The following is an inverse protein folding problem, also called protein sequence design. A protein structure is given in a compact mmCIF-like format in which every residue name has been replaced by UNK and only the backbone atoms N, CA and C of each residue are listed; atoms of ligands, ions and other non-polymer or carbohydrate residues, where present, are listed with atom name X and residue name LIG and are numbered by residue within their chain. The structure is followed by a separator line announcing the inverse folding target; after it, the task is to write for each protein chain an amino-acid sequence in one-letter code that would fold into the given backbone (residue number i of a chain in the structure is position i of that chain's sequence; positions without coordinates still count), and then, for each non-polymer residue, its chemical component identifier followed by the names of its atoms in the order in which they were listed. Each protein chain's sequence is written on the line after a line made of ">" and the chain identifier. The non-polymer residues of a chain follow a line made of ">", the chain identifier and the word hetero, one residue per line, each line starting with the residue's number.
data_IF_385759366394
#
_entry.id   IF_385759366394
#
_cell.length_a   1.000
_cell.length_b   1.000
_cell.length_c   1.000
_cell.angle_alpha   90.00
_cell.angle_beta   90.00
_cell.angle_gamma   90.00
#
_symmetry.space_group_name_H-M   'P 1'
#
loop_
_entity.id
_entity.type
_entity.pdbx_description
1 polymer ?
#
# COMPACT_ATOMS: atom_id res chain seq x y z
N UNK A 1 19.61 -5.38 -42.19
CA UNK A 1 18.59 -4.74 -41.56
C UNK A 1 18.79 -3.95 -41.11
N UNK A 2 18.77 -2.54 -42.05
CA UNK A 2 19.39 -1.50 -41.56
C UNK A 2 17.99 -0.60 -40.56
N UNK A 3 18.00 -0.87 -39.49
CA UNK A 3 17.24 -0.23 -38.43
C UNK A 3 17.79 1.50 -38.26
N UNK A 4 16.57 2.34 -38.96
CA UNK A 4 17.37 4.11 -38.92
C UNK A 4 17.55 4.44 -37.43
N UNK A 5 18.83 5.17 -37.30
CA UNK A 5 19.01 5.51 -35.71
C UNK A 5 18.14 6.20 -35.16
N UNK A 6 16.59 7.12 -35.85
CA UNK A 6 15.67 7.31 -34.99
C UNK A 6 15.26 6.08 -34.57
N UNK A 7 14.86 4.96 -35.16
CA UNK A 7 14.38 3.34 -34.34
C UNK A 7 15.24 2.89 -33.64
N UNK A 8 16.04 3.02 -33.50
CA UNK A 8 17.41 2.57 -32.49
C UNK A 8 17.35 3.59 -31.09
N UNK A 9 16.93 4.92 -31.71
CA UNK A 9 16.88 5.69 -30.25
C UNK A 9 15.55 5.82 -29.22
N UNK A 10 14.18 5.65 -30.65
CA UNK A 10 13.20 5.52 -29.90
C UNK A 10 12.86 3.78 -28.96
N UNK A 11 13.59 3.16 -29.44
CA UNK A 11 13.84 1.60 -28.44
C UNK A 11 14.68 1.67 -27.26
N UNK A 12 15.89 2.47 -27.64
CA UNK A 12 16.19 2.33 -26.15
C UNK A 12 15.66 3.48 -25.30
N UNK A 13 15.02 4.54 -25.77
CA UNK A 13 14.09 5.09 -24.51
C UNK A 13 13.09 4.48 -24.39
N UNK A 14 12.26 3.92 -25.27
CA UNK A 14 11.26 3.09 -24.53
C UNK A 14 11.68 1.93 -23.89
N UNK A 15 12.96 1.28 -23.72
CA UNK A 15 13.44 0.56 -23.09
C UNK A 15 13.77 0.76 -21.42
N UNK A 16 14.37 2.00 -21.43
CA UNK A 16 14.45 2.54 -20.19
C UNK A 16 13.39 3.39 -19.40
N UNK A 17 12.02 3.25 -20.19
CA UNK A 17 10.87 3.34 -19.60
C UNK A 17 9.65 2.18 -18.99
N UNK A 18 10.47 0.82 -19.77
CA UNK A 18 9.37 -0.33 -19.44
C UNK A 18 10.89 -1.05 -18.07
N UNK A 19 12.11 -0.58 -18.32
CA UNK A 19 12.79 -0.83 -16.74
C UNK A 19 12.02 -0.28 -15.48
N UNK A 20 12.43 1.28 -15.76
CA UNK A 20 12.39 1.96 -14.67
C UNK A 20 10.50 1.83 -14.04
N UNK A 21 9.50 1.10 -14.93
CA UNK A 21 7.95 1.00 -14.67
C UNK A 21 7.78 -0.20 -13.80
N UNK A 22 8.80 -1.59 -14.34
CA UNK A 22 9.36 -2.94 -13.54
C UNK A 22 9.55 -2.23 -12.60
N UNK A 23 10.58 -1.58 -12.42
CA UNK A 23 11.50 -1.71 -10.83
C UNK A 23 10.87 -0.59 -9.88
N UNK A 24 9.70 0.01 -10.55
CA UNK A 24 8.56 0.52 -9.70
C UNK A 24 7.82 -0.03 -9.04
N UNK A 25 7.11 -0.98 -9.75
CA UNK A 25 5.84 -1.88 -10.10
C UNK A 25 6.56 -2.70 -8.95
N UNK A 26 8.06 -3.79 -8.59
CA UNK A 26 8.61 -4.55 -7.81
C UNK A 26 8.74 -3.94 -6.27
N UNK A 27 9.00 -2.63 -6.36
CA UNK A 27 9.26 -1.64 -5.06
C UNK A 27 7.64 -1.56 -4.01
N UNK A 28 6.53 -1.93 -4.95
CA UNK A 28 5.11 -1.91 -4.24
C UNK A 28 5.15 -2.42 -2.88
N UNK A 29 4.43 -2.39 -1.41
CA UNK A 29 4.24 -3.05 -0.84
C UNK A 29 3.34 -4.41 -0.81
N UNK A 30 3.65 -5.81 -0.23
CA UNK A 30 2.86 -6.71 -0.23
C UNK A 30 2.36 -6.61 0.80
N UNK A 31 1.44 -7.22 1.22
CA UNK A 31 0.41 -7.12 2.23
C UNK A 31 -0.01 -8.45 2.61
N UNK A 32 0.42 -8.89 3.95
CA UNK A 32 -0.53 -10.54 3.87
C UNK A 32 -1.49 -9.92 5.35
N UNK A 33 -1.89 -11.07 5.60
CA UNK A 33 -3.17 -11.30 6.77
C UNK A 33 -3.12 -10.60 7.81
N UNK A 34 -3.95 -9.29 8.42
CA UNK A 34 -3.49 -8.49 9.07
C UNK A 34 -4.84 -9.31 10.68
N UNK A 35 -4.74 -9.13 11.70
CA UNK A 35 -5.48 -9.11 12.77
C UNK A 35 -6.60 -8.02 12.47
N UNK A 36 -8.02 -8.39 13.51
CA UNK A 36 -8.93 -7.55 13.72
C UNK A 36 -8.44 -6.22 13.50
N UNK A 37 -7.89 -5.72 14.72
CA UNK A 37 -6.97 -4.56 15.17
C UNK A 37 -6.25 -4.26 14.06
N UNK A 38 -5.42 -5.00 13.06
CA UNK A 38 -4.69 -3.93 12.63
C UNK A 38 -5.64 -3.67 11.13
N UNK A 39 -7.17 -3.92 11.09
CA UNK A 39 -8.35 -4.10 10.19
C UNK A 39 -8.76 -2.88 10.72
N UNK A 40 -9.14 -2.43 11.76
CA UNK A 40 -9.96 -1.39 12.27
C UNK A 40 -9.11 0.15 11.87
N UNK A 41 -7.71 -0.42 12.23
CA UNK A 41 -7.06 1.11 11.81
C UNK A 41 -6.56 1.15 10.38
N UNK A 42 -6.47 0.36 9.37
CA UNK A 42 -6.67 0.28 8.10
C UNK A 42 -8.04 0.71 7.53
N UNK A 43 -9.51 0.74 8.25
CA UNK A 43 -10.47 1.39 8.02
C UNK A 43 -10.60 2.71 8.06
N UNK A 44 -9.74 3.08 9.62
CA UNK A 44 -9.73 4.62 10.01
C UNK A 44 -8.75 5.29 8.98
N UNK A 45 -7.69 4.94 8.52
CA UNK A 45 -6.53 5.34 7.99
C UNK A 45 -7.38 5.49 6.71
N UNK A 46 -8.49 4.55 5.90
CA UNK A 46 -8.87 4.70 4.68
C UNK A 46 -10.13 6.54 5.09
N UNK A 47 -10.70 6.08 5.97
CA UNK A 47 -11.26 7.51 6.56
C UNK A 47 -11.05 8.58 6.54
N UNK A 48 -10.20 8.44 7.19
CA UNK A 48 -8.82 9.80 7.42
C UNK A 48 -8.05 10.14 5.83
N UNK A 49 -7.97 9.19 4.95
CA UNK A 49 -7.06 9.53 3.55
C UNK A 49 -8.90 10.21 2.47
N UNK A 50 -9.74 9.31 2.41
CA UNK A 50 -10.48 10.16 2.25
C UNK A 50 -10.49 11.63 2.18
N UNK A 51 -11.11 11.66 3.82
CA UNK A 51 -10.71 12.84 4.17
C UNK A 51 -10.18 14.29 4.13
N UNK A 52 -8.71 13.51 3.20
CA UNK A 52 -7.48 14.12 3.96
C UNK A 52 -7.30 15.14 4.74
N UNK A 53 -7.64 14.56 6.08
CA UNK A 53 -7.39 15.11 7.32
C UNK A 53 -5.81 14.45 7.74
N UNK A 54 -4.77 15.42 7.90
CA UNK A 54 -3.47 14.94 8.59
C UNK A 54 -3.75 14.93 9.77
N UNK A 55 -4.63 15.63 10.34
CA UNK A 55 -4.73 15.53 12.10
C UNK A 55 -4.65 14.54 12.54
N UNK A 56 -6.18 13.49 11.75
CA UNK A 56 -6.30 12.33 11.74
C UNK A 56 -5.52 11.58 11.70
N UNK A 57 -5.05 11.48 10.56
CA UNK A 57 -3.95 10.63 9.97
C UNK A 57 -2.54 10.61 11.49
N UNK A 58 -2.11 11.69 11.88
CA UNK A 58 -1.77 11.83 12.81
C UNK A 58 -1.99 11.06 14.00
N UNK A 59 -2.98 11.29 14.09
CA UNK A 59 -3.86 10.99 15.67
C UNK A 59 -3.62 9.35 15.35
N UNK A 60 -4.23 8.71 14.19
CA UNK A 60 -4.34 7.33 13.85
C UNK A 60 -2.60 6.80 13.91
N UNK A 61 -1.80 7.80 13.24
CA UNK A 61 -0.28 6.83 13.28
C UNK A 61 0.01 6.92 14.40
N UNK A 62 -0.01 7.82 15.66
CA UNK A 62 -0.13 7.80 17.43
C UNK A 62 -0.63 6.16 17.85
N UNK A 63 -1.62 6.31 17.70
CA UNK A 63 -2.40 5.22 17.94
C UNK A 63 -1.63 3.63 17.58
N UNK A 64 -1.64 3.58 16.73
CA UNK A 64 -0.83 2.55 15.71
C UNK A 64 0.64 1.69 16.38
N UNK A 65 1.81 2.92 16.82
CA UNK A 65 2.48 2.67 17.74
C UNK A 65 2.39 2.34 18.79
N UNK A 66 1.12 2.77 19.95
CA UNK A 66 0.63 2.49 20.95
C UNK A 66 0.00 1.18 20.85
N UNK A 67 -0.37 0.58 19.81
CA UNK A 67 -1.07 -0.59 19.89
C UNK A 67 -0.01 -1.57 19.28
N UNK A 68 0.90 -1.44 18.92
CA UNK A 68 1.85 -2.62 18.68
C UNK A 68 2.88 -2.72 19.83
N UNK A 69 3.10 -1.64 20.77
CA UNK A 69 3.76 -1.21 22.16
C UNK A 69 3.04 -1.94 22.84
N UNK A 70 1.65 -2.14 22.73
CA UNK A 70 0.88 -3.06 23.67
C UNK A 70 0.52 -4.32 23.54
N UNK A 71 1.17 -4.85 22.14
CA UNK A 71 1.11 -6.19 21.32
C UNK A 71 -0.02 -6.69 21.28
N UNK A 72 -1.04 -6.03 20.91
CA UNK A 72 -2.73 -5.91 19.74
C UNK A 72 -2.00 -5.60 17.85
N UNK A 73 -0.89 -5.18 17.99
CA UNK A 73 -0.45 -5.04 16.74
C UNK A 73 0.53 -6.14 16.48
N UNK A 74 0.98 -6.54 15.33
CA UNK A 74 2.89 -7.46 15.03
C UNK A 74 3.47 -6.04 14.60
N UNK A 75 5.10 -6.24 14.76
CA UNK A 75 5.88 -5.28 13.91
C UNK A 75 5.32 -5.00 12.49
N UNK A 76 5.16 -6.06 11.84
CA UNK A 76 4.63 -6.40 10.63
C UNK A 76 3.30 -5.26 9.66
N UNK A 77 2.34 -5.63 10.73
CA UNK A 77 0.91 -4.92 10.86
C UNK A 77 1.19 -3.70 10.91
N UNK A 78 2.19 -2.97 11.91
CA UNK A 78 2.59 -1.27 12.28
C UNK A 78 3.37 -1.33 10.89
N UNK A 79 4.30 -1.74 10.42
CA UNK A 79 4.87 -0.95 8.68
C UNK A 79 4.11 -0.91 8.29
N UNK A 80 3.07 -1.46 7.90
CA UNK A 80 2.32 -1.50 6.35
C UNK A 80 1.76 -0.37 6.81
N UNK A 81 0.84 -0.04 8.09
CA UNK A 81 0.04 0.75 8.39
C UNK A 81 0.83 2.10 8.45
N UNK A 82 2.29 1.92 9.49
CA UNK A 82 2.52 3.40 9.14
C UNK A 82 3.16 4.21 7.75
N UNK A 83 3.66 2.85 6.74
CA UNK A 83 3.49 3.50 5.20
C UNK A 83 2.78 4.02 5.03
N UNK A 84 1.55 3.59 4.93
CA UNK A 84 0.33 4.02 4.56
C UNK A 84 0.11 5.86 5.11
N UNK A 85 0.25 5.51 6.33
CA UNK A 85 0.04 6.83 7.34
C UNK A 85 1.17 8.17 6.87
N UNK A 86 2.54 7.90 6.29
CA UNK A 86 3.48 8.59 5.66
C UNK A 86 3.00 9.04 4.44
N UNK A 87 2.55 7.86 3.75
CA UNK A 87 2.51 8.56 2.46
C UNK A 87 1.19 9.35 2.45
N UNK A 88 0.27 9.52 3.09
CA UNK A 88 -0.99 10.54 3.34
C UNK A 88 -0.51 11.25 3.99
N UNK A 89 0.71 11.31 4.97
CA UNK A 89 1.14 12.62 5.48
C UNK A 89 1.88 13.39 4.44
N UNK A 90 2.65 12.98 3.77
CA UNK A 90 3.22 13.39 2.51
C UNK A 90 2.81 14.09 1.85
N UNK A 91 1.63 14.26 1.74
CA UNK A 91 0.85 14.91 0.55
C UNK A 91 0.29 13.86 -0.43
N UNK A 92 0.64 12.48 -0.33
CA UNK A 92 0.10 11.78 -1.25
C UNK A 92 -0.74 11.08 -0.78
N UNK A 93 -2.22 10.92 -0.84
CA UNK A 93 -3.51 10.85 -0.48
C UNK A 93 -3.82 9.84 -1.75
N UNK A 94 -3.87 9.62 -2.63
CA UNK A 94 -4.10 8.61 -3.97
C UNK A 94 -3.29 7.40 -3.85
N UNK A 95 -1.76 7.49 -3.39
CA UNK A 95 -1.13 6.13 -2.87
C UNK A 95 -1.66 5.79 -1.74
N UNK A 96 -1.87 6.51 -0.59
CA UNK A 96 -2.55 6.32 0.88
C UNK A 96 -3.22 5.28 0.41
N UNK A 97 -4.65 5.87 -0.38
CA UNK A 97 -5.92 5.29 -0.81
C UNK A 97 -5.74 4.21 -1.18
N UNK A 98 -5.07 4.20 -2.09
CA UNK A 98 -4.53 2.65 -3.14
C UNK A 98 -4.09 1.98 -2.28
N UNK A 99 -3.10 1.99 -1.51
CA UNK A 99 -2.45 1.08 -0.38
C UNK A 99 -3.04 0.65 0.71
N UNK A 100 -4.36 1.34 1.23
CA UNK A 100 -5.24 0.63 2.22
C UNK A 100 -6.09 -0.09 1.52
N UNK A 101 -6.58 0.29 0.19
CA UNK A 101 -7.60 -0.69 -0.65
C UNK A 101 -6.86 -1.72 -0.78
N UNK A 102 -5.82 -1.54 -1.52
CA UNK A 102 -4.93 -3.01 -1.29
C UNK A 102 -4.45 -3.91 -0.21
N UNK A 103 -4.32 -3.35 0.46
CA UNK A 103 -4.18 -4.30 2.24
C UNK A 103 -5.99 -4.75 2.41
N UNK A 104 -7.03 -4.17 2.23
CA UNK A 104 -7.83 -4.66 2.54
C UNK A 104 -8.40 -5.75 1.40
N UNK A 105 -8.36 -5.52 0.29
CA UNK A 105 -8.53 -6.59 -0.57
C UNK A 105 -7.51 -7.83 -0.71
N UNK A 106 -6.43 -7.79 -0.43
CA UNK A 106 -5.74 -9.29 0.25
C UNK A 106 -6.34 -9.69 1.27
N UNK A 107 -7.14 -9.00 2.39
CA UNK A 107 -7.97 -9.82 3.27
C UNK A 107 -9.39 -10.28 2.94
N UNK A 108 -9.65 -9.51 1.64
CA UNK A 108 -10.66 -10.79 0.93
C UNK A 108 -10.87 -11.65 0.25
N UNK A 109 -9.43 -11.91 -0.27
CA UNK A 109 -8.99 -13.05 -0.94
C UNK A 109 -8.45 -14.01 -0.27
N UNK A 110 -7.89 -14.10 0.90
CA UNK A 110 -7.56 -14.76 1.37
C UNK A 110 -8.94 -15.43 2.51
N UNK A 111 -9.71 -15.51 2.22
CA UNK A 111 -11.26 -15.59 2.85
C UNK A 111 -12.12 -16.12 1.99
N UNK A 112 -11.53 -16.16 0.54
CA UNK A 112 -12.75 -16.79 -0.44
C UNK A 112 -11.42 -18.43 -0.74
N UNK A 113 -10.79 -18.26 -0.40
CA UNK A 113 -9.87 -19.94 -0.20
C UNK A 113 -10.75 -21.04 0.98
N UNK A 114 -10.83 -20.47 1.65
CA UNK A 114 -12.12 -21.42 2.24
C UNK A 114 -12.89 -22.19 1.91
N UNK A 115 -13.30 -23.91 2.22
CA UNK A 115 -13.97 -24.44 1.35
C UNK A 115 -15.40 -24.04 1.95
N UNK A 116 -16.07 -23.87 0.54
CA UNK A 116 -17.53 -23.61 1.25
C UNK A 116 -18.31 -25.15 1.57
N UNK A 117 -18.90 -24.64 3.16
CA UNK A 117 -19.20 -25.81 3.49
C UNK A 117 -20.66 -25.73 2.94
N UNK A 118 -21.10 -26.63 1.91
CA UNK A 118 -22.38 -26.67 1.19
C UNK A 118 -23.52 -27.35 2.80
#
# INVERSE_FOLDING_TARGET
>A
MSTSSKNVTLIMVASLIVVGAIAWWLTRPSYGEISHTGYDYAMALYSACNGKSTAKVQQISTMIDEAESAGELTLQEKAWLQGIARQALDGDWNSANSAVRRLMEEQTRDADLLPKID
#
